data_IF_496789918010
#
_entry.id   IF_496789918010
#
_cell.length_a   1.000
_cell.length_b   1.000
_cell.length_c   1.000
_cell.angle_alpha   90.00
_cell.angle_beta   90.00
_cell.angle_gamma   90.00
#
_symmetry.space_group_name_H-M   'P 1'
#
loop_
_entity.id
_entity.type
_entity.pdbx_description
1 polymer ?
#
# COMPACT_ATOMS: atom_id res chain seq x y z
N UNK A 1 19.71 -8.61 0.30
CA UNK A 1 18.95 -8.05 -0.43
C UNK A 1 19.43 -6.81 -1.63
N UNK A 2 19.34 -6.64 -2.62
CA UNK A 2 19.36 -5.80 -3.61
C UNK A 2 18.30 -4.34 -3.42
N UNK A 3 17.26 -4.34 -2.58
CA UNK A 3 15.91 -3.70 -2.65
C UNK A 3 16.45 -3.25 -1.29
N UNK A 4 16.07 -1.77 -1.27
CA UNK A 4 16.15 -0.84 -0.03
C UNK A 4 15.05 -1.55 1.53
N UNK A 5 13.78 -2.11 0.84
CA UNK A 5 12.85 -2.40 2.11
C UNK A 5 12.88 -4.00 2.35
N UNK A 6 14.28 -4.29 1.69
CA UNK A 6 14.27 -6.15 2.41
C UNK A 6 13.89 -7.13 1.25
N UNK A 7 12.55 -6.23 0.26
CA UNK A 7 11.88 -7.06 -0.60
C UNK A 7 13.01 -8.05 -1.45
N UNK A 8 12.91 -9.26 -1.73
CA UNK A 8 13.59 -9.90 -3.18
C UNK A 8 13.30 -9.29 -4.53
N UNK A 9 14.06 -9.25 -5.34
CA UNK A 9 13.88 -8.85 -6.29
C UNK A 9 14.32 -10.05 -7.69
N UNK A 10 13.97 -9.91 -8.91
CA UNK A 10 14.51 -10.46 -9.43
C UNK A 10 15.27 -9.90 -11.14
N UNK A 11 16.23 -10.52 -11.40
CA UNK A 11 16.94 -9.51 -12.90
C UNK A 11 17.45 -10.73 -13.83
N UNK A 12 17.42 -10.26 -15.06
CA UNK A 12 17.94 -11.42 -16.15
C UNK A 12 17.20 -12.63 -15.98
N UNK A 13 15.95 -12.94 -16.61
CA UNK A 13 14.54 -12.05 -16.29
C UNK A 13 14.08 -11.45 -15.38
N UNK A 14 13.33 -10.15 -15.18
CA UNK A 14 12.63 -10.04 -14.18
C UNK A 14 11.19 -10.56 -14.06
N UNK A 15 11.24 -11.53 -13.32
CA UNK A 15 10.07 -12.31 -13.34
C UNK A 15 8.99 -11.66 -12.55
N UNK A 16 9.35 -10.94 -11.85
CA UNK A 16 8.39 -10.40 -11.01
C UNK A 16 7.11 -9.23 -11.79
N UNK A 17 7.59 -8.42 -12.68
CA UNK A 17 7.45 -7.63 -13.79
C UNK A 17 6.32 -7.75 -14.80
N UNK A 18 6.10 -9.31 -15.05
CA UNK A 18 5.28 -9.89 -16.37
C UNK A 18 3.93 -9.68 -16.36
N UNK A 19 3.62 -8.80 -16.98
CA UNK A 19 2.25 -7.85 -16.79
C UNK A 19 1.26 -8.92 -16.66
N UNK A 20 -0.11 -9.02 -15.86
CA UNK A 20 -1.25 -9.20 -15.40
C UNK A 20 -2.33 -8.82 -16.36
N UNK A 21 -2.14 -7.29 -16.67
CA UNK A 21 -3.84 -7.05 -16.68
C UNK A 21 -3.84 -7.33 -18.43
N UNK A 22 -2.67 -7.51 -19.08
CA UNK A 22 -2.92 -6.86 -20.73
C UNK A 22 -3.11 -8.38 -21.10
N UNK A 23 -3.42 -8.57 -22.21
CA UNK A 23 -3.76 -9.86 -23.14
C UNK A 23 -1.66 -10.48 -23.12
N UNK A 24 -1.81 -9.92 -23.81
CA UNK A 24 -0.15 -10.58 -23.98
C UNK A 24 0.73 -10.91 -22.51
N UNK A 25 0.27 -10.34 -21.42
CA UNK A 25 1.53 -10.52 -20.22
C UNK A 25 0.47 -12.06 -19.81
N UNK A 26 -1.06 -11.98 -19.91
CA UNK A 26 -1.53 -13.56 -19.74
C UNK A 26 -0.97 -14.50 -20.56
N UNK A 27 -0.80 -13.98 -21.95
CA UNK A 27 -0.43 -15.45 -22.63
C UNK A 27 1.06 -15.44 -22.30
N UNK A 28 2.06 -14.73 -22.26
CA UNK A 28 3.42 -14.92 -21.41
C UNK A 28 3.11 -15.40 -20.33
N UNK A 29 2.32 -15.72 -19.21
CA UNK A 29 2.07 -16.38 -17.87
C UNK A 29 1.85 -17.75 -18.25
N UNK A 30 0.93 -18.15 -19.64
CA UNK A 30 0.43 -19.35 -19.88
C UNK A 30 1.69 -20.49 -20.32
N UNK A 31 2.85 -19.55 -20.85
CA UNK A 31 4.38 -20.38 -21.18
C UNK A 31 4.79 -20.51 -20.13
N UNK A 32 4.42 -20.66 -19.05
CA UNK A 32 5.53 -21.01 -17.87
C UNK A 32 4.25 -22.38 -17.23
N UNK A 33 5.33 -23.21 -17.48
CA UNK A 33 4.64 -24.77 -17.64
C UNK A 33 5.36 -25.80 -16.22
N UNK A 34 4.71 -26.53 -15.79
CA UNK A 34 5.47 -27.61 -14.16
C UNK A 34 6.67 -27.98 -15.25
N UNK A 35 7.51 -28.76 -14.25
CA UNK A 35 8.74 -29.32 -15.05
C UNK A 35 8.36 -30.78 -15.37
N UNK A 36 7.32 -31.07 -14.91
CA UNK A 36 6.79 -33.00 -14.71
C UNK A 36 5.39 -32.98 -15.07
N UNK A 37 5.16 -34.20 -16.18
CA UNK A 37 3.95 -34.57 -16.12
C UNK A 37 2.76 -34.97 -14.64
N UNK A 38 1.99 -34.02 -14.59
CA UNK A 38 1.02 -34.60 -12.99
C UNK A 38 1.70 -33.03 -11.81
N UNK A 39 2.40 -32.80 -12.17
CA UNK A 39 3.29 -31.37 -11.40
C UNK A 39 1.93 -30.60 -11.75
N UNK A 40 1.92 -29.36 -10.66
CA UNK A 40 0.73 -28.17 -11.05
C UNK A 40 1.47 -27.33 -10.36
N UNK A 41 1.69 -25.77 -10.44
CA UNK A 41 1.77 -24.83 -10.07
C UNK A 41 0.90 -24.33 -8.73
N UNK A 42 1.27 -24.04 -7.76
CA UNK A 42 0.59 -23.98 -6.51
C UNK A 42 0.97 -22.04 -6.10
N UNK A 43 -0.07 -21.36 -6.11
CA UNK A 43 0.22 -19.86 -6.23
C UNK A 43 -0.81 -19.56 -4.80
N UNK A 44 0.34 -18.58 -3.46
CA UNK A 44 -0.40 -18.41 -2.79
C UNK A 44 0.02 -16.84 -2.25
N UNK A 45 -0.38 -16.46 -1.63
CA UNK A 45 -0.18 -14.97 -1.17
C UNK A 45 -1.26 -14.95 -0.21
N UNK A 46 -1.19 -13.74 0.83
CA UNK A 46 -1.26 -13.24 1.67
C UNK A 46 -2.43 -11.91 1.30
N UNK A 47 -3.68 -12.22 1.77
CA UNK A 47 -4.64 -11.29 1.53
C UNK A 47 -4.14 -9.74 2.41
N UNK A 48 -4.23 -9.23 1.39
CA UNK A 48 -4.10 -7.82 1.86
C UNK A 48 -3.27 -7.65 3.26
N UNK A 49 -2.05 -8.49 3.45
CA UNK A 49 -1.13 -8.16 4.56
C UNK A 49 -0.26 -6.71 4.56
N UNK A 50 -0.15 -6.01 4.06
CA UNK A 50 0.25 -4.50 4.66
C UNK A 50 -0.93 -3.74 4.80
N UNK A 51 -2.35 -4.18 4.70
CA UNK A 51 -2.90 -3.06 5.27
C UNK A 51 -2.95 -3.96 6.57
N UNK A 52 -3.04 -5.40 6.82
CA UNK A 52 -3.23 -5.72 8.41
C UNK A 52 -1.93 -5.70 8.83
N UNK A 53 -1.01 -5.59 8.69
CA UNK A 53 0.24 -4.92 9.25
C UNK A 53 -0.17 -3.63 9.46
N UNK A 54 -0.47 -2.97 9.26
CA UNK A 54 -1.02 -1.48 9.48
C UNK A 54 -2.38 -1.59 10.12
N UNK A 55 -2.59 -1.85 10.47
CA UNK A 55 -4.03 -1.99 11.39
C UNK A 55 -3.54 -2.33 12.64
N UNK A 56 -2.47 -3.34 12.85
CA UNK A 56 -2.02 -3.80 14.01
C UNK A 56 -1.02 -2.68 14.62
N UNK A 57 -0.36 -2.44 13.93
CA UNK A 57 0.41 -1.26 13.86
C UNK A 57 0.69 -0.01 14.38
N UNK A 58 -0.85 0.38 13.82
CA UNK A 58 -1.54 1.92 14.45
C UNK A 58 -2.72 1.81 15.26
N UNK A 59 -3.43 0.51 15.44
CA UNK A 59 -4.15 -0.13 16.75
C UNK A 59 -5.53 0.62 16.17
N UNK A 60 -5.51 1.08 14.97
CA UNK A 60 -6.39 1.90 14.74
C UNK A 60 -7.51 0.71 14.98
N UNK A 61 -8.60 0.90 15.92
CA UNK A 61 -10.02 0.05 16.26
C UNK A 61 -10.82 -0.01 14.92
N UNK A 62 -11.11 0.66 13.83
CA UNK A 62 -12.08 0.59 12.90
C UNK A 62 -11.40 -0.11 11.74
N UNK A 63 -10.30 -0.32 11.47
CA UNK A 63 -9.17 -1.01 10.56
C UNK A 63 -9.15 -2.09 11.36
N UNK A 64 -8.76 -2.56 12.18
CA UNK A 64 -8.91 -3.69 12.99
C UNK A 64 -9.92 -4.41 12.77
N UNK A 65 -11.46 -3.77 13.31
CA UNK A 65 -12.31 -4.21 13.40
C UNK A 65 -13.09 -5.10 11.37
N UNK A 66 -12.63 -4.03 10.72
CA UNK A 66 -13.18 -4.46 9.70
C UNK A 66 -12.38 -5.74 9.01
N UNK A 67 -11.18 -6.04 9.73
CA UNK A 67 -10.29 -7.23 9.38
C UNK A 67 -10.91 -8.64 9.94
N UNK A 68 -11.44 -8.14 11.77
CA UNK A 68 -12.14 -9.14 12.21
C UNK A 68 -13.29 -9.89 11.69
N UNK A 69 -13.85 -8.87 11.09
CA UNK A 69 -15.53 -9.34 10.87
C UNK A 69 -15.55 -10.18 8.92
N UNK A 70 -14.00 -10.30 8.62
CA UNK A 70 -13.57 -10.89 7.43
C UNK A 70 -14.31 -10.10 6.04
N UNK A 71 -14.45 -8.76 6.61
CA UNK A 71 -14.83 -7.96 5.34
C UNK A 71 -14.16 -7.03 4.31
N UNK A 72 -14.49 -6.96 2.90
CA UNK A 72 -13.19 -6.57 1.97
C UNK A 72 -13.09 -5.14 2.53
N UNK A 73 -11.68 -4.89 3.02
CA UNK A 73 -11.45 -3.04 3.35
C UNK A 73 -11.66 -2.40 2.13
N UNK A 74 -11.52 -2.81 0.75
CA UNK A 74 -11.59 -1.83 -0.88
C UNK A 74 -12.88 -1.20 -0.35
N UNK A 75 -13.99 -2.10 -0.16
CA UNK A 75 -15.14 -1.91 -0.12
C UNK A 75 -15.83 -0.94 0.71
N UNK A 76 -15.33 -1.49 2.27
CA UNK A 76 -15.90 -0.61 3.19
C UNK A 76 -15.17 0.88 3.35
N UNK A 77 -13.71 1.22 2.98
CA UNK A 77 -12.96 2.05 3.08
C UNK A 77 -14.35 2.98 1.54
N UNK A 78 -14.59 2.68 0.38
CA UNK A 78 -15.37 2.99 -0.49
C UNK A 78 -16.84 4.01 0.02
N UNK A 79 -17.14 2.99 0.96
CA UNK A 79 -18.69 3.22 1.67
C UNK A 79 -18.31 4.50 2.53
N UNK A 80 -17.16 4.17 3.15
CA UNK A 80 -17.20 5.71 4.26
C UNK A 80 -16.36 6.59 3.46
N UNK A 81 -15.48 6.62 3.02
CA UNK A 81 -14.74 8.18 2.34
C UNK A 81 -15.67 8.88 1.10
N UNK A 82 -16.56 8.13 0.53
CA UNK A 82 -17.36 8.15 -0.43
C UNK A 82 -18.19 8.51 -0.36
N UNK A 83 -19.02 8.24 0.94
CA UNK A 83 -20.47 8.54 1.59
C UNK A 83 -21.36 7.76 0.77
N UNK A 84 -21.07 6.64 0.97
CA UNK A 84 -22.01 5.53 -0.15
C UNK A 84 -22.81 4.38 1.16
N UNK A 85 -23.63 4.06 0.26
CA UNK A 85 -24.09 2.76 0.96
C UNK A 85 -23.71 1.89 0.60
N UNK A 86 -23.67 0.71 1.33
CA UNK A 86 -22.77 -0.47 0.97
C UNK A 86 -23.19 -0.94 -0.51
N UNK A 87 -24.48 -1.13 -0.72
CA UNK A 87 -24.96 -1.40 -2.17
C UNK A 87 -24.55 -0.82 -3.44
N UNK A 88 -24.33 0.28 -2.74
CA UNK A 88 -23.86 1.55 -3.74
C UNK A 88 -22.48 1.52 -4.40
N UNK A 89 -21.87 0.49 -3.68
CA UNK A 89 -20.19 0.22 -3.84
C UNK A 89 -20.16 -0.20 -5.41
N UNK A 90 -20.01 0.20 -6.08
CA UNK A 90 -19.80 -0.43 -7.56
C UNK A 90 -18.07 -0.75 -7.67
N UNK A 91 -17.79 -1.34 -8.41
CA UNK A 91 -16.08 -2.30 -8.64
C UNK A 91 -15.48 -0.64 -8.88
N UNK A 92 -15.67 0.11 -9.51
CA UNK A 92 -15.00 1.24 -9.52
C UNK A 92 -14.67 2.20 -8.78
N UNK A 93 -15.76 2.38 -7.40
CA UNK A 93 -15.63 2.84 -6.26
C UNK A 93 -14.40 2.31 -5.36
N UNK A 94 -14.67 1.14 -5.61
CA UNK A 94 -13.80 0.04 -4.58
C UNK A 94 -12.47 -0.25 -5.53
N UNK A 95 -12.42 0.12 -6.79
CA UNK A 95 -10.64 0.00 -7.19
C UNK A 95 -10.32 1.57 -6.51
N UNK A 96 -10.99 2.46 -6.96
CA UNK A 96 -10.66 3.97 -6.11
C UNK A 96 -10.08 3.77 -4.79
N UNK A 97 -11.16 3.35 -4.14
CA UNK A 97 -10.73 3.26 -2.62
C UNK A 97 -9.44 1.89 -2.34
N UNK A 98 -9.36 1.19 -3.21
CA UNK A 98 -8.57 0.36 -3.26
C UNK A 98 -7.13 1.19 -3.62
N UNK A 99 -7.11 1.92 -4.44
CA UNK A 99 -5.95 3.16 -5.26
C UNK A 99 -5.35 4.04 -3.84
N UNK A 100 -6.51 4.48 -2.98
CA UNK A 100 -6.23 5.11 -1.61
C UNK A 100 -5.53 4.52 -1.05
N UNK A 101 -6.35 2.89 -0.35
CA UNK A 101 -5.50 2.37 0.55
C UNK A 101 -4.16 1.97 0.41
N UNK A 102 -4.14 1.61 -0.03
CA UNK A 102 -2.24 1.32 -0.85
C UNK A 102 -1.56 2.54 -1.52
N UNK A 103 -2.25 3.77 -1.57
CA UNK A 103 -2.35 5.11 -1.92
C UNK A 103 -0.91 5.99 -0.27
N UNK A 104 -2.10 5.41 0.74
CA UNK A 104 -1.94 5.65 1.65
C UNK A 104 -1.15 5.19 2.46
N UNK A 105 -0.23 4.02 2.08
CA UNK A 105 0.62 3.33 3.04
C UNK A 105 1.93 3.76 2.15
N UNK A 106 2.16 3.58 0.97
CA UNK A 106 2.96 4.39 0.33
C UNK A 106 3.73 5.64 0.08
N UNK A 107 3.05 6.45 1.38
CA UNK A 107 2.66 8.04 1.10
C UNK A 107 2.52 8.86 0.15
N UNK A 108 1.45 8.15 -0.72
CA UNK A 108 0.64 8.82 -2.23
C UNK A 108 0.90 10.45 -1.86
N UNK A 109 0.65 11.38 -2.99
CA UNK A 109 0.56 12.72 -2.97
C UNK A 109 -0.87 13.16 -3.71
N UNK A 110 -1.37 13.96 -3.23
CA UNK A 110 -2.65 14.15 -3.85
C UNK A 110 -2.64 13.79 -5.07
N UNK A 111 -1.77 14.70 -5.81
CA UNK A 111 -1.65 14.60 -7.34
C UNK A 111 -1.27 13.48 -7.91
N UNK A 112 -0.10 12.68 -7.23
CA UNK A 112 0.16 10.97 -7.58
C UNK A 112 -1.43 9.99 -7.62
N UNK A 113 -2.36 10.17 -6.56
CA UNK A 113 -3.12 9.48 -6.54
C UNK A 113 -4.51 10.05 -7.64
N UNK A 114 -4.76 11.55 -8.24
CA UNK A 114 -5.42 11.97 -8.88
C UNK A 114 -5.01 11.37 -10.37
N UNK A 115 -3.56 11.32 -10.22
CA UNK A 115 -3.20 10.62 -11.38
C UNK A 115 -4.07 9.34 -12.11
N UNK A 116 -3.30 8.83 -10.58
CA UNK A 116 -3.46 7.09 -10.34
C UNK A 116 -5.28 6.76 -11.04
N UNK A 117 -6.36 7.47 -10.20
CA UNK A 117 -7.85 7.29 -10.12
C UNK A 117 -8.64 7.93 -11.57
N UNK A 118 -7.54 8.61 -11.90
CA UNK A 118 -8.19 9.85 -13.05
C UNK A 118 -9.25 11.21 -12.58
N UNK A 119 -9.37 11.33 -10.92
CA UNK A 119 -9.91 12.51 -10.64
C UNK A 119 -9.25 13.70 -10.50
N UNK A 120 -10.00 14.39 -10.07
CA UNK A 120 -9.15 15.77 -9.70
C UNK A 120 -7.81 15.56 -8.54
N UNK A 121 -6.84 16.64 -8.25
CA UNK A 121 -6.09 17.02 -7.49
C UNK A 121 -7.21 17.30 -6.18
N UNK A 122 -7.65 17.56 -6.45
CA UNK A 122 -8.93 18.42 -5.43
C UNK A 122 -9.59 17.37 -4.36
N UNK A 123 -10.24 16.51 -5.15
CA UNK A 123 -11.14 15.15 -5.27
C UNK A 123 -10.34 14.03 -4.38
N UNK A 124 -8.72 14.23 -4.70
CA UNK A 124 -7.77 13.24 -4.32
C UNK A 124 -6.86 13.55 -3.11
N UNK A 125 -7.45 15.16 -2.45
CA UNK A 125 -7.25 15.51 -1.61
C UNK A 125 -8.54 15.31 -0.34
N UNK A 126 -9.39 15.33 -0.74
CA UNK A 126 -10.78 15.29 -0.35
C UNK A 126 -10.48 13.82 0.29
N UNK A 127 -10.43 13.18 -0.64
CA UNK A 127 -10.14 10.89 -0.40
C UNK A 127 -9.17 11.08 0.24
N UNK A 128 -7.72 11.78 0.67
CA UNK A 128 -7.10 11.31 1.69
C UNK A 128 -6.78 11.71 3.21
N UNK A 129 -8.09 13.12 3.02
CA UNK A 129 -8.02 13.46 3.97
C UNK A 129 -9.28 12.99 4.90
N UNK A 130 -10.04 12.48 3.82
CA UNK A 130 -11.11 11.88 4.67
C UNK A 130 -11.08 10.14 5.03
N UNK A 131 -9.88 10.05 4.64
CA UNK A 131 -9.39 8.26 5.01
C UNK A 131 -8.46 8.30 6.13
N UNK A 132 -7.72 10.18 6.90
CA UNK A 132 -6.99 10.15 7.94
C UNK A 132 -8.36 10.22 9.30
N UNK A 133 -9.47 11.00 8.25
CA UNK A 133 -10.68 11.35 9.32
C UNK A 133 -11.11 10.19 9.79
N UNK A 134 -11.56 9.26 9.09
CA UNK A 134 -11.79 7.98 9.84
C UNK A 134 -10.74 7.12 10.07
N UNK A 135 -9.91 6.87 9.82
CA UNK A 135 -8.69 6.33 10.09
C UNK A 135 -7.85 6.57 11.30
N UNK A 136 -8.31 7.57 12.26
CA UNK A 136 -7.19 8.18 12.81
C UNK A 136 -5.99 7.32 13.74
N UNK A 137 -5.89 6.76 13.97
CA UNK A 137 -4.85 5.81 14.77
C UNK A 137 -3.89 5.59 13.71
N UNK A 138 -4.33 5.28 12.25
CA UNK A 138 -3.16 5.27 11.31
C UNK A 138 -2.72 6.74 10.82
N UNK A 139 -3.31 8.08 11.14
CA UNK A 139 -2.48 9.22 10.91
C UNK A 139 -1.78 9.66 11.87
N UNK A 140 -1.97 9.03 12.93
CA UNK A 140 -0.99 9.20 14.11
C UNK A 140 -0.24 8.58 14.30
N UNK A 141 -0.46 6.86 14.08
CA UNK A 141 1.22 6.12 14.18
C UNK A 141 2.11 6.64 12.89
N UNK A 142 1.79 6.95 11.52
CA UNK A 142 2.21 8.01 10.70
C UNK A 142 2.76 8.89 11.26
N UNK A 143 2.48 9.71 12.00
CA UNK A 143 2.88 11.20 12.41
C UNK A 143 3.99 10.92 13.75
N UNK A 144 3.92 10.06 14.44
CA UNK A 144 4.69 9.40 15.05
C UNK A 144 5.79 9.03 14.96
N UNK A 145 5.94 7.64 13.43
CA UNK A 145 6.48 7.12 12.99
C UNK A 145 7.86 8.14 12.33
N UNK A 146 7.52 9.17 11.85
CA UNK A 146 8.20 10.36 11.17
C UNK A 146 9.02 10.60 12.22
N UNK A 147 8.31 11.35 13.04
CA UNK A 147 8.77 12.00 14.30
C UNK A 147 10.32 11.41 14.95
N UNK A 148 9.66 9.81 15.44
CA UNK A 148 10.75 8.65 15.73
C UNK A 148 11.67 8.89 14.73
N UNK A 149 11.64 8.77 13.20
CA UNK A 149 12.08 8.56 12.41
C UNK A 149 13.06 9.87 12.16
N UNK A 150 13.11 10.80 12.03
CA UNK A 150 13.63 12.12 12.19
C UNK A 150 14.81 12.07 13.30
N UNK A 151 14.20 11.52 14.44
CA UNK A 151 15.49 11.36 15.74
C UNK A 151 16.71 10.41 15.66
N UNK A 152 16.13 9.29 15.27
CA UNK A 152 16.55 8.05 15.67
C UNK A 152 17.53 8.00 14.10
N UNK A 153 17.09 8.82 12.85
CA UNK A 153 17.74 8.10 11.54
C UNK A 153 17.08 6.65 10.65
N UNK A 154 16.22 6.16 11.86
CA UNK A 154 16.02 4.50 11.20
C UNK A 154 14.62 4.34 11.32
N UNK A 155 14.20 3.74 11.17
CA UNK A 155 12.79 2.93 11.47
C UNK A 155 12.71 1.28 11.41
N UNK A 156 12.02 0.80 12.37
CA UNK A 156 11.93 -0.35 12.53
C UNK A 156 10.76 -1.59 11.86
N UNK A 157 11.10 -2.86 11.40
CA UNK A 157 9.80 -3.37 11.17
C UNK A 157 9.13 -4.27 12.59
N UNK A 158 7.84 -4.59 12.39
CA UNK A 158 7.78 -5.31 13.72
C UNK A 158 8.49 -6.25 14.66
N UNK A 159 9.68 -6.84 13.36
CA UNK A 159 10.64 -8.07 14.25
C UNK A 159 11.75 -7.47 14.42
N UNK A 160 11.21 -6.15 14.73
CA UNK A 160 12.93 -5.09 14.99
C UNK A 160 13.80 -4.92 13.92
N UNK A 161 13.80 -5.48 12.87
CA UNK A 161 14.77 -4.92 11.71
C UNK A 161 14.75 -3.61 11.39
N UNK A 162 16.23 -3.12 10.93
CA UNK A 162 16.51 -1.47 11.06
C UNK A 162 16.62 -1.30 10.10
N UNK A 163 15.90 -0.14 9.42
CA UNK A 163 15.94 0.51 8.26
C UNK A 163 16.45 2.02 8.11
N UNK A 164 17.57 2.32 7.80
CA UNK A 164 18.33 3.21 7.63
C UNK A 164 18.12 4.43 7.31
N UNK A 165 17.65 5.90 7.94
CA UNK A 165 16.89 6.97 6.63
C UNK A 165 17.86 8.40 6.38
N UNK A 166 19.23 8.10 6.14
CA UNK A 166 20.09 9.45 5.77
C UNK A 166 19.16 10.55 5.04
N UNK A 167 18.53 10.47 4.08
CA UNK A 167 17.49 11.41 3.60
C UNK A 167 16.79 12.12 4.15
N UNK A 168 16.03 11.78 5.46
CA UNK A 168 15.32 12.46 6.28
C UNK A 168 16.34 14.00 6.81
N UNK A 169 17.42 13.91 6.81
CA UNK A 169 18.28 14.98 7.06
C UNK A 169 18.76 15.98 6.18
N UNK A 170 18.28 15.73 4.66
CA UNK A 170 18.70 16.10 3.65
C UNK A 170 18.18 17.74 3.59
N UNK A 171 19.03 18.67 3.19
CA UNK A 171 18.90 20.05 3.28
C UNK A 171 17.68 20.03 1.25
N UNK A 172 17.60 18.94 0.74
CA UNK A 172 16.54 19.17 -0.58
C UNK A 172 15.78 18.42 -0.11
N UNK A 173 14.17 19.46 -0.34
CA UNK A 173 13.27 18.77 -0.21
C UNK A 173 12.75 17.52 -0.74
N UNK A 174 12.93 17.37 -2.35
CA UNK A 174 12.76 16.20 -2.64
C UNK A 174 13.79 14.49 -2.09
N UNK A 175 14.62 14.74 -1.64
CA UNK A 175 15.30 13.53 -1.08
C UNK A 175 14.85 13.14 0.50
N UNK A 176 14.28 14.55 1.36
CA UNK A 176 13.31 14.63 2.32
C UNK A 176 12.10 13.67 2.14
N UNK A 177 11.33 14.18 1.29
CA UNK A 177 9.95 13.84 1.16
C UNK A 177 10.26 12.43 0.62
N UNK A 178 11.66 11.93 -0.27
CA UNK A 178 11.73 10.59 -0.56
C UNK A 178 11.62 9.58 0.66
N UNK A 179 12.28 10.28 1.49
CA UNK A 179 13.30 9.21 2.91
C UNK A 179 11.74 9.20 3.86
N UNK A 180 10.56 10.14 4.13
CA UNK A 180 9.57 10.34 4.55
C UNK A 180 8.49 9.29 3.85
N UNK A 181 8.64 8.90 2.33
CA UNK A 181 7.37 7.82 2.07
C UNK A 181 8.31 6.65 2.39
N UNK A 182 9.81 6.34 2.62
CA UNK A 182 10.20 5.15 2.90
C UNK A 182 10.18 4.51 4.09
N UNK A 183 9.87 5.87 5.00
CA UNK A 183 10.01 5.15 6.24
C UNK A 183 8.47 4.66 6.54
N UNK A 184 7.63 5.36 5.89
CA UNK A 184 5.74 4.16 5.30
C UNK A 184 6.19 2.71 5.38
N UNK A 185 7.19 2.66 4.04
CA UNK A 185 6.69 1.47 3.42
C UNK A 185 7.85 0.24 3.62
#
# INVERSE_FOLDING_TARGET
TLTATGRLSSTDPNLQNIPVKTGEGREIRCCFLPGSEGEVFVSADYSQIELRVLAHLAEDERLVTVFQEGGDIHSRTAAEIFGLAPEEVTPVWRDRAKAVNFGIIYGISPFGLARQTGVSQREAEEYITGYFQRYHGVKEFFDDLLISAREKGYVTTLFQRRRYLPELWSKNFQQRSFGERMARN
#
